data_IF_047523637027
#
_entry.id   IF_047523637027
#
_cell.length_a   1.000
_cell.length_b   1.000
_cell.length_c   1.000
_cell.angle_alpha   90.00
_cell.angle_beta   90.00
_cell.angle_gamma   90.00
#
_symmetry.space_group_name_H-M   'P 1'
#
loop_
_entity.id
_entity.type
_entity.pdbx_description
1 polymer ?
#
# COMPACT_ATOMS: atom_id res chain seq x y z
N UNK A 1 -8.30 -22.00 -23.79
CA UNK A 1 -8.16 -21.33 -22.86
C UNK A 1 -8.31 -20.46 -22.99
N UNK A 2 -9.10 -19.37 -22.32
CA UNK A 2 -9.51 -17.84 -22.59
C UNK A 2 -8.46 -17.06 -21.49
N UNK A 3 -7.40 -16.91 -21.99
CA UNK A 3 -6.26 -15.75 -21.40
C UNK A 3 -6.88 -14.64 -20.69
N UNK A 4 -7.42 -14.67 -19.65
CA UNK A 4 -7.56 -13.26 -19.43
C UNK A 4 -7.03 -12.05 -19.38
N UNK A 5 -7.12 -11.46 -20.42
CA UNK A 5 -6.15 -10.15 -20.90
C UNK A 5 -6.18 -9.43 -19.23
N UNK A 6 -4.70 -9.61 -18.80
CA UNK A 6 -4.33 -8.45 -17.86
C UNK A 6 -5.06 -7.20 -17.82
N UNK A 7 -5.65 -6.65 -16.64
CA UNK A 7 -6.59 -5.65 -16.28
C UNK A 7 -5.13 -4.44 -17.32
N UNK A 8 -6.08 -3.72 -17.78
CA UNK A 8 -5.15 -2.51 -18.47
C UNK A 8 -4.85 -1.83 -17.76
N UNK A 9 -2.99 -1.03 -17.36
CA UNK A 9 -2.66 -0.30 -16.31
C UNK A 9 -2.92 0.81 -15.81
N UNK A 10 -4.33 1.54 -16.70
CA UNK A 10 -4.81 2.04 -16.43
C UNK A 10 -6.09 2.15 -14.94
N UNK A 11 -6.98 0.95 -15.73
CA UNK A 11 -7.88 0.45 -14.71
C UNK A 11 -6.98 -0.02 -13.31
N UNK A 12 -5.63 -0.64 -13.65
CA UNK A 12 -5.05 -0.62 -12.20
C UNK A 12 -4.90 0.94 -11.64
N UNK A 13 -4.34 1.49 -12.34
CA UNK A 13 -3.59 2.50 -11.73
C UNK A 13 -4.47 3.33 -11.17
N UNK A 14 -5.65 3.77 -11.17
CA UNK A 14 -7.43 3.85 -10.56
C UNK A 14 -7.43 3.00 -9.25
N UNK A 15 -7.30 1.89 -9.59
CA UNK A 15 -7.53 1.33 -8.16
C UNK A 15 -6.86 1.49 -7.19
N UNK A 16 -5.29 1.26 -7.47
CA UNK A 16 -4.31 2.13 -7.05
C UNK A 16 -4.71 2.98 -6.13
N UNK A 17 -5.26 4.21 -6.68
CA UNK A 17 -5.44 5.50 -6.54
C UNK A 17 -6.29 5.46 -5.47
N UNK A 18 -7.13 4.87 -5.66
CA UNK A 18 -8.57 5.23 -4.54
C UNK A 18 -8.19 3.95 -3.10
N UNK A 19 -7.65 3.28 -3.20
CA UNK A 19 -7.10 2.31 -2.21
C UNK A 19 -5.79 3.22 -1.31
N UNK A 20 -5.15 4.27 -2.11
CA UNK A 20 -4.42 4.85 -1.54
C UNK A 20 -5.09 6.13 -0.59
N UNK A 21 -6.09 6.65 -1.70
CA UNK A 21 -7.02 7.57 -0.82
C UNK A 21 -7.79 7.26 0.46
N UNK A 22 -8.29 6.03 -0.03
CA UNK A 22 -9.41 5.49 1.42
C UNK A 22 -8.16 4.96 2.46
N UNK A 23 -7.31 4.54 2.36
CA UNK A 23 -5.88 4.13 3.38
C UNK A 23 -5.70 5.42 4.24
N UNK A 24 -5.43 7.06 3.92
CA UNK A 24 -5.28 8.35 4.37
C UNK A 24 -6.57 8.35 4.90
N UNK A 25 -7.46 8.11 3.97
CA UNK A 25 -9.12 8.64 5.11
C UNK A 25 -9.25 7.70 6.34
N UNK A 26 -9.12 6.49 6.14
CA UNK A 26 -9.24 6.17 7.40
C UNK A 26 -8.00 6.07 8.28
N UNK A 27 -6.62 6.71 7.97
CA UNK A 27 -5.72 6.96 9.26
C UNK A 27 -5.97 8.30 9.73
N UNK A 28 -6.10 8.94 8.80
CA UNK A 28 -6.69 10.57 9.86
C UNK A 28 -6.72 10.56 11.32
N UNK A 29 -8.08 10.16 11.40
CA UNK A 29 -8.49 10.14 12.68
C UNK A 29 -7.40 9.33 14.06
N UNK A 30 -7.13 8.61 13.57
CA UNK A 30 -6.09 7.74 14.00
C UNK A 30 -4.83 8.37 15.05
N UNK A 31 -4.64 9.62 13.68
CA UNK A 31 -3.01 10.04 14.27
C UNK A 31 -3.34 11.29 15.44
N UNK A 32 -4.74 11.67 15.50
CA UNK A 32 -5.02 13.31 15.88
C UNK A 32 -5.52 12.81 17.50
N UNK A 33 -5.02 11.64 17.82
CA UNK A 33 -5.23 11.26 19.32
C UNK A 33 -6.90 12.01 19.98
N UNK A 34 -7.60 11.69 19.08
CA UNK A 34 -8.94 11.00 19.16
C UNK A 34 -8.77 9.77 20.40
N UNK A 35 -10.34 9.69 21.01
CA UNK A 35 -10.38 8.52 22.31
C UNK A 35 -10.31 7.55 21.47
N UNK A 36 -8.76 6.85 20.84
CA UNK A 36 -9.77 5.56 20.15
C UNK A 36 -8.79 4.30 20.90
N UNK A 37 -9.74 3.62 21.23
CA UNK A 37 -9.77 2.51 22.05
C UNK A 37 -8.23 1.39 21.42
N UNK A 38 -7.61 0.40 22.10
CA UNK A 38 -6.40 -0.46 21.59
C UNK A 38 -7.22 -1.36 20.56
N UNK A 39 -8.67 -1.58 21.05
CA UNK A 39 -9.29 -2.70 20.21
C UNK A 39 -9.23 -2.55 18.98
N UNK A 40 -9.63 -0.75 18.55
CA UNK A 40 -9.93 -0.27 17.27
C UNK A 40 -8.33 -0.09 16.64
N UNK A 41 -7.75 0.48 17.64
CA UNK A 41 -6.20 0.23 16.80
C UNK A 41 -5.83 -1.06 16.58
N UNK A 42 -6.03 -1.60 16.94
CA UNK A 42 -5.61 -3.20 16.40
C UNK A 42 -6.62 -3.72 15.47
N UNK A 43 -7.47 -3.51 15.15
CA UNK A 43 -8.81 -3.52 13.73
C UNK A 43 -8.16 -2.74 12.43
N UNK A 44 -7.86 -1.57 12.73
CA UNK A 44 -7.29 -0.68 12.42
C UNK A 44 -5.72 -1.45 11.64
N UNK A 45 -5.15 -2.02 12.28
CA UNK A 45 -3.51 -2.51 11.78
C UNK A 45 -3.84 -3.43 11.25
N UNK A 46 -4.78 -4.23 11.47
CA UNK A 46 -5.18 -5.51 10.65
C UNK A 46 -5.73 -5.00 8.99
N UNK A 47 -6.57 -4.12 9.29
CA UNK A 47 -6.72 -3.19 7.82
C UNK A 47 -5.76 -2.91 6.85
N UNK A 48 -4.59 -2.27 7.69
CA UNK A 48 -3.34 -1.95 7.24
C UNK A 48 -2.96 -3.25 6.24
N UNK A 49 -2.14 -3.88 7.20
CA UNK A 49 -1.92 -5.16 6.57
C UNK A 49 -2.53 -5.73 5.17
N UNK A 50 -3.60 -6.22 5.48
CA UNK A 50 -4.60 -6.34 4.14
C UNK A 50 -4.16 -5.45 2.87
N UNK A 51 -4.67 -4.13 3.21
CA UNK A 51 -4.33 -3.19 2.24
C UNK A 51 -3.26 -3.27 1.52
N UNK A 52 -1.97 -2.90 2.17
CA UNK A 52 -0.63 -3.11 1.98
C UNK A 52 -0.24 -4.42 1.32
N UNK A 53 -0.59 -5.58 1.83
CA UNK A 53 -0.47 -6.79 0.57
C UNK A 53 -1.07 -6.74 -0.16
N UNK A 54 -2.83 -6.25 -0.74
CA UNK A 54 -3.17 -5.47 -1.81
C UNK A 54 -2.47 -4.96 -2.81
N UNK A 55 -2.26 -3.71 -2.29
CA UNK A 55 -0.72 -3.04 -2.77
C UNK A 55 -0.08 -3.34 -3.41
N UNK A 56 0.84 -4.48 -2.54
CA UNK A 56 1.62 -5.20 -3.20
C UNK A 56 1.49 -6.38 -4.60
N UNK A 57 0.89 -6.24 -4.16
CA UNK A 57 -0.18 -7.34 -5.34
C UNK A 57 -0.47 -6.73 -7.02
N UNK A 58 -0.88 -5.41 -6.93
CA UNK A 58 -1.24 -4.35 -7.60
C UNK A 58 0.29 -3.68 -8.42
N UNK A 59 0.91 -3.73 -7.15
CA UNK A 59 2.51 -2.95 -8.18
C UNK A 59 3.29 -4.25 -8.71
N UNK A 60 3.17 -6.01 -8.49
CA UNK A 60 4.03 -6.19 -9.02
C UNK A 60 2.91 -7.03 -10.49
N UNK A 61 2.02 -7.00 -10.35
CA UNK A 61 1.24 -6.74 -12.03
C UNK A 61 1.59 -5.49 -12.48
N UNK A 62 1.40 -4.22 -12.18
CA UNK A 62 1.96 -3.12 -12.95
C UNK A 62 3.67 -3.15 -13.48
N UNK A 63 4.12 -3.44 -12.15
CA UNK A 63 5.58 -3.86 -12.82
C UNK A 63 5.91 -4.57 -13.94
N UNK A 64 5.59 -5.74 -14.16
CA UNK A 64 5.42 -6.77 -15.21
C UNK A 64 4.76 -6.35 -16.04
N UNK A 65 3.74 -5.51 -16.14
CA UNK A 65 3.43 -4.45 -17.29
C UNK A 65 3.90 -3.37 -17.86
N UNK A 66 4.33 -3.06 -17.09
CA UNK A 66 5.35 -1.87 -17.87
C UNK A 66 7.14 -2.34 -18.36
N UNK A 67 7.31 -3.55 -17.84
CA UNK A 67 8.44 -4.13 -17.81
C UNK A 67 8.42 -4.51 -19.54
N UNK A 68 7.32 -5.39 -19.30
CA UNK A 68 6.73 -5.87 -20.75
C UNK A 68 6.52 -4.87 -22.17
N UNK A 69 6.39 -4.03 -21.92
CA UNK A 69 6.25 -2.56 -22.57
C UNK A 69 7.64 -1.42 -22.84
N UNK A 70 8.37 -2.17 -22.05
CA UNK A 70 10.28 -1.01 -22.19
C UNK A 70 9.77 0.06 -21.77
N UNK A 71 8.20 -0.02 -20.60
CA UNK A 71 8.47 1.37 -20.09
C UNK A 71 9.79 1.92 -19.07
N UNK A 72 10.12 3.49 -19.13
CA UNK A 72 11.06 3.74 -18.34
C UNK A 72 10.57 3.84 -17.24
N UNK A 73 9.26 3.85 -16.98
CA UNK A 73 8.22 4.06 -15.07
C UNK A 73 8.94 2.81 -14.46
N UNK A 74 9.25 1.47 -15.21
CA UNK A 74 9.32 0.34 -14.62
C UNK A 74 9.86 0.34 -13.02
N UNK A 75 11.50 1.48 -13.83
CA UNK A 75 12.15 1.39 -12.49
C UNK A 75 11.78 2.07 -11.29
N UNK A 76 11.07 2.30 -11.58
CA UNK A 76 9.67 3.82 -9.83
C UNK A 76 9.08 2.68 -9.16
N UNK A 77 8.57 2.05 -9.94
CA UNK A 77 7.76 0.60 -9.64
C UNK A 77 8.16 -0.37 -8.62
N UNK A 78 9.51 -0.57 -9.37
CA UNK A 78 10.32 -1.78 -8.89
C UNK A 78 10.49 -1.45 -7.46
N UNK A 79 10.98 0.03 -7.38
CA UNK A 79 11.19 0.59 -6.01
C UNK A 79 9.95 0.53 -4.96
N UNK A 80 9.11 0.67 -5.30
CA UNK A 80 7.69 0.89 -4.73
C UNK A 80 7.23 -0.09 -4.17
N UNK A 81 7.37 -1.08 -4.93
CA UNK A 81 7.14 -3.54 -4.50
C UNK A 81 8.47 -3.10 -3.61
N UNK A 82 9.50 -2.93 -3.61
CA UNK A 82 10.12 -3.29 -2.09
C UNK A 82 9.79 -2.66 -1.54
N UNK A 83 9.48 -1.72 -1.39
CA UNK A 83 9.18 -0.09 -0.17
C UNK A 83 7.79 -1.28 0.60
N UNK A 84 6.98 -1.33 -0.13
CA UNK A 84 5.48 -2.50 0.23
C UNK A 84 5.97 -3.63 1.18
N UNK A 85 6.50 -4.53 0.32
CA UNK A 85 7.19 -5.78 0.58
C UNK A 85 8.26 -5.69 1.67
N UNK A 86 8.51 -4.43 2.20
CA UNK A 86 9.44 -4.38 3.25
C UNK A 86 8.52 -3.77 4.82
N UNK A 87 7.68 -3.34 4.32
CA UNK A 87 6.57 -2.77 4.98
C UNK A 87 5.88 -3.68 5.51
N UNK A 88 5.73 -4.57 4.43
CA UNK A 88 4.46 -6.02 4.66
C UNK A 88 5.48 -7.13 5.96
N UNK A 89 6.78 -7.08 5.45
CA UNK A 89 7.83 -7.95 6.35
C UNK A 89 7.41 -7.09 7.54
N UNK A 90 7.66 -5.86 8.03
CA UNK A 90 7.82 -5.16 9.30
C UNK A 90 6.22 -5.45 10.19
N UNK A 91 5.05 -5.65 9.23
CA UNK A 91 4.03 -5.34 9.74
C UNK A 91 4.03 -6.98 9.96
N UNK A 92 4.19 -8.35 9.65
CA UNK A 92 4.42 -9.34 10.10
C UNK A 92 4.77 -9.48 11.39
N UNK A 93 6.12 -8.62 11.42
CA UNK A 93 6.87 -9.20 12.53
C UNK A 93 5.46 -8.16 13.94
N UNK A 94 4.91 -7.15 13.79
CA UNK A 94 3.88 -6.46 14.26
C UNK A 94 2.65 -7.16 14.97
N UNK A 95 2.50 -7.91 13.49
CA UNK A 95 1.05 -8.54 13.93
C UNK A 95 0.76 -9.12 15.53
N UNK A 96 1.46 -9.99 15.80
CA UNK A 96 0.92 -10.62 17.25
C UNK A 96 1.42 -9.22 18.66
N UNK A 97 2.21 -8.51 18.35
CA UNK A 97 2.43 -7.18 19.54
C UNK A 97 1.82 -6.19 18.96
N UNK A 98 0.56 -6.26 18.87
CA UNK A 98 -0.09 -4.37 18.61
C UNK A 98 0.15 -3.92 20.01
N UNK A 99 1.14 -2.93 20.07
CA UNK A 99 0.46 -1.84 21.12
C UNK A 99 0.76 -0.32 20.51
N UNK A 100 0.43 0.79 20.92
CA UNK A 100 0.38 1.85 20.75
C UNK A 100 1.36 2.34 19.87
N UNK A 101 2.94 2.53 20.27
CA UNK A 101 4.29 2.54 20.00
C UNK A 101 4.20 1.84 18.37
N UNK A 102 4.30 0.65 18.34
CA UNK A 102 3.88 -0.34 17.29
C UNK A 102 2.73 0.64 15.93
N UNK A 103 1.62 1.04 16.55
CA UNK A 103 0.66 1.47 15.98
C UNK A 103 1.16 2.70 15.02
N UNK A 104 1.64 3.66 16.28
CA UNK A 104 1.88 4.74 15.59
C UNK A 104 3.24 4.63 14.50
N UNK A 105 4.31 3.96 14.86
CA UNK A 105 5.49 3.59 13.33
C UNK A 105 4.66 3.15 12.85
N UNK A 106 3.96 2.43 12.22
CA UNK A 106 3.67 1.63 11.20
C UNK A 106 2.88 2.82 10.61
N UNK A 107 1.96 3.21 10.71
CA UNK A 107 1.25 4.55 10.64
C UNK A 107 1.91 5.44 9.90
N UNK A 108 3.11 6.16 10.37
CA UNK A 108 4.32 6.61 10.40
C UNK A 108 5.06 5.99 8.98
N UNK A 109 5.40 5.13 9.01
CA UNK A 109 5.89 4.13 7.67
C UNK A 109 5.20 4.15 6.11
N UNK A 110 3.59 4.33 6.20
CA UNK A 110 3.12 3.62 5.86
C UNK A 110 2.92 5.02 4.65
N UNK A 111 2.47 6.30 5.67
CA UNK A 111 2.34 7.85 4.57
C UNK A 111 3.30 7.87 3.71
N UNK A 112 4.39 7.63 3.88
CA UNK A 112 5.82 8.11 2.35
C UNK A 112 5.17 7.05 1.24
N UNK A 113 4.97 5.76 1.68
CA UNK A 113 5.01 4.56 0.55
C UNK A 113 3.49 4.80 0.00
N UNK A 114 2.75 5.54 0.80
CA UNK A 114 1.33 6.10 -0.31
C UNK A 114 1.32 7.33 -1.02
N UNK A 115 2.62 8.16 -0.73
CA UNK A 115 2.81 9.37 -1.45
C UNK A 115 3.75 9.22 -2.82
N UNK A 116 4.65 8.17 -2.66
CA UNK A 116 5.66 7.05 -3.73
C UNK A 116 4.55 6.85 -4.36
N UNK A 117 3.72 5.72 -4.36
CA UNK A 117 2.19 5.16 -4.81
C UNK A 117 1.59 6.33 -5.53
N UNK A 118 1.15 7.45 -5.14
CA UNK A 118 0.40 8.58 -5.51
C UNK A 118 1.29 9.14 -6.97
N UNK A 119 2.41 9.51 -6.67
CA UNK A 119 3.80 10.05 -7.43
C UNK A 119 4.23 9.15 -8.61
N UNK A 120 4.30 8.06 -8.20
CA UNK A 120 4.64 6.93 -9.63
C UNK A 120 3.37 6.79 -10.41
N UNK A 121 2.07 6.70 -10.12
CA UNK A 121 0.65 6.58 -10.71
C UNK A 121 0.75 8.16 -11.84
N UNK A 122 1.57 9.27 -10.99
CA UNK A 122 1.14 10.39 -12.02
C UNK A 122 2.13 10.24 -13.32
N UNK A 123 3.37 9.82 -13.58
CA UNK A 123 4.06 9.48 -13.99
C UNK A 123 4.23 8.25 -15.26
N UNK A 124 2.97 7.77 -15.11
CA UNK A 124 2.22 6.22 -16.29
C UNK A 124 1.64 7.09 -17.46
#
# INVERSE_FOLDING_TARGET
MATQAAPAPSVLADEIRRMCNNMRAFFRPFNKNEQVTLAEKKKALQIYITNIERLEGFAIIVCASLEAMGHASSQSWFRIRAQLQTMKDRFAIHRNVVNEQNFIAISEAVTPVLDGLTRALDTM
#
